data_IF_529741807897
#
_entry.id   IF_529741807897
#
_cell.length_a   1.000
_cell.length_b   1.000
_cell.length_c   1.000
_cell.angle_alpha   90.00
_cell.angle_beta   90.00
_cell.angle_gamma   90.00
#
_symmetry.space_group_name_H-M   'P 1'
#
loop_
_entity.id
_entity.type
_entity.pdbx_description
1 polymer ?
#
# COMPACT_ATOMS: atom_id res chain seq x y z
N UNK A 1 -8.45 4.73 -15.57
CA UNK A 1 -8.51 6.02 -14.35
C UNK A 1 -7.00 6.11 -14.49
N UNK A 2 -6.76 7.03 -13.80
CA UNK A 2 -5.74 7.91 -13.53
C UNK A 2 -5.31 7.62 -12.19
N UNK A 3 -4.25 7.09 -11.48
CA UNK A 3 -3.99 6.67 -10.43
C UNK A 3 -2.67 7.06 -10.02
N UNK A 4 -3.06 7.86 -8.75
CA UNK A 4 -1.86 8.36 -7.87
C UNK A 4 -1.43 7.43 -7.18
N UNK A 5 -0.22 7.02 -6.96
CA UNK A 5 0.57 6.22 -6.15
C UNK A 5 1.54 6.78 -4.96
N UNK A 6 1.26 6.63 -3.52
CA UNK A 6 2.25 7.50 -2.89
C UNK A 6 2.90 6.15 -1.87
N UNK A 7 3.93 6.32 -1.99
CA UNK A 7 4.80 5.12 -1.52
C UNK A 7 5.66 5.63 0.04
N UNK A 8 5.39 5.99 1.15
CA UNK A 8 5.68 5.99 2.55
C UNK A 8 6.86 5.21 3.08
N UNK A 9 8.28 5.20 3.57
CA UNK A 9 8.30 4.81 4.99
C UNK A 9 10.08 4.14 3.78
N UNK A 10 9.66 2.55 3.77
CA UNK A 10 10.64 2.04 3.34
C UNK A 10 11.17 1.20 2.38
N UNK A 11 11.80 0.79 1.44
CA UNK A 11 12.02 0.28 0.54
C UNK A 11 11.45 -1.16 0.06
N UNK A 12 11.00 -1.73 1.49
CA UNK A 12 10.16 -2.97 1.12
C UNK A 12 8.61 -2.01 0.57
N UNK A 13 7.73 -1.22 1.24
CA UNK A 13 6.84 -0.64 0.80
C UNK A 13 6.60 -0.37 -0.60
N UNK A 14 8.26 0.55 -1.09
CA UNK A 14 8.17 0.85 -2.54
C UNK A 14 8.00 -0.37 -3.46
N UNK A 15 8.79 -1.73 -3.16
CA UNK A 15 8.57 -2.55 -3.90
C UNK A 15 7.20 -3.09 -3.89
N UNK A 16 6.71 -3.58 -2.81
CA UNK A 16 4.88 -3.30 -2.93
C UNK A 16 3.89 -2.17 -3.52
N UNK A 17 4.76 -1.15 -3.32
CA UNK A 17 4.07 -0.25 -4.22
C UNK A 17 3.96 -0.29 -5.94
N UNK A 18 5.39 -0.77 -6.90
CA UNK A 18 5.76 -1.31 -7.72
C UNK A 18 5.07 -2.14 -8.33
N UNK A 19 4.55 -3.55 -7.03
CA UNK A 19 3.97 -4.35 -7.38
C UNK A 19 2.18 -3.98 -7.40
N UNK A 20 2.08 -3.20 -6.89
CA UNK A 20 0.44 -2.68 -7.00
C UNK A 20 0.16 -1.77 -8.47
N UNK A 21 1.54 -1.31 -8.45
CA UNK A 21 1.69 -0.34 -9.81
C UNK A 21 1.58 -1.37 -11.49
N UNK A 22 2.48 -2.54 -11.12
CA UNK A 22 2.44 -3.29 -12.04
C UNK A 22 0.89 -3.88 -12.57
N UNK A 23 0.21 -5.00 -11.21
CA UNK A 23 -0.89 -5.17 -11.23
C UNK A 23 -2.04 -3.76 -12.27
N UNK A 24 -1.95 -2.97 -11.45
CA UNK A 24 -3.05 -1.85 -11.82
C UNK A 24 -2.59 -1.42 -13.27
N UNK A 25 -1.52 -1.29 -14.05
CA UNK A 25 -0.77 -0.97 -15.15
C UNK A 25 -1.64 -2.35 -16.40
N UNK A 26 -1.61 -3.92 -15.89
CA UNK A 26 -2.47 -5.03 -16.29
C UNK A 26 -3.61 -4.87 -16.53
N UNK A 27 -4.09 -4.18 -15.31
CA UNK A 27 -5.74 -3.69 -15.67
C UNK A 27 -6.06 -2.65 -16.56
N UNK A 28 -4.90 -1.94 -16.99
CA UNK A 28 -5.50 -1.18 -18.36
C UNK A 28 -5.60 0.54 -17.10
N UNK A 29 -4.88 0.99 -16.46
CA UNK A 29 -4.98 1.85 -15.74
C UNK A 29 -3.73 2.41 -15.86
N UNK A 30 -3.91 4.03 -16.00
CA UNK A 30 -2.73 5.09 -16.33
C UNK A 30 -2.57 5.91 -15.29
N UNK A 31 -0.98 6.08 -14.93
CA UNK A 31 -0.68 6.60 -13.79
C UNK A 31 -0.12 8.18 -13.75
N UNK A 32 -0.23 8.85 -12.46
CA UNK A 32 -0.01 10.08 -12.83
C UNK A 32 1.26 10.82 -11.43
N UNK A 33 1.87 11.98 -11.35
CA UNK A 33 2.23 12.26 -10.10
C UNK A 33 2.04 13.86 -9.67
N UNK A 34 1.00 14.07 -10.68
CA UNK A 34 -0.51 15.62 -10.41
C UNK A 34 -1.20 14.97 -9.79
N UNK A 35 -1.11 15.26 -8.18
CA UNK A 35 -2.38 14.80 -7.62
C UNK A 35 -3.82 15.59 -7.95
N UNK A 36 -3.88 16.44 -8.27
CA UNK A 36 -5.43 17.08 -9.17
C UNK A 36 -5.87 16.15 -10.08
N UNK A 37 -4.96 15.55 -10.87
CA UNK A 37 -5.02 15.23 -11.78
C UNK A 37 -5.63 13.12 -11.56
N UNK A 38 -5.27 12.88 -10.55
CA UNK A 38 -5.50 11.40 -9.99
C UNK A 38 -7.22 11.39 -9.95
N UNK A 39 -7.58 10.18 -10.64
CA UNK A 39 -8.65 9.84 -10.48
C UNK A 39 -8.73 8.86 -8.55
N UNK A 40 -8.23 8.33 -8.52
CA UNK A 40 -8.07 7.39 -7.14
C UNK A 40 -6.10 7.83 -6.74
N UNK A 41 -6.67 7.71 -5.65
CA UNK A 41 -5.01 7.76 -4.72
C UNK A 41 -5.23 6.92 -4.08
N UNK A 42 -3.80 5.58 -4.52
CA UNK A 42 -3.11 4.84 -2.95
C UNK A 42 -2.12 5.69 -2.67
N UNK A 43 -2.38 4.89 -0.91
CA UNK A 43 -1.02 5.41 -0.27
C UNK A 43 -0.91 4.49 0.27
N UNK A 44 0.23 4.20 0.13
CA UNK A 44 1.40 2.45 0.77
C UNK A 44 2.26 3.16 2.45
N UNK A 45 1.25 3.14 3.13
CA UNK A 45 1.97 3.73 4.66
C UNK A 45 2.85 3.22 5.20
N UNK A 46 3.12 4.00 6.23
CA UNK A 46 4.47 3.22 7.28
C UNK A 46 4.08 3.46 8.43
N UNK A 47 4.32 3.17 9.91
CA UNK A 47 4.00 3.11 11.34
C UNK A 47 5.64 2.84 11.63
N UNK A 48 6.14 2.32 11.63
CA UNK A 48 7.71 1.95 11.82
C UNK A 48 8.50 3.03 13.53
N UNK A 49 8.38 4.02 12.70
CA UNK A 49 8.49 5.38 13.35
C UNK A 49 8.05 6.07 13.56
N UNK A 50 7.64 7.05 15.19
CA UNK A 50 6.99 8.23 15.04
C UNK A 50 6.85 9.07 14.08
N UNK A 51 8.08 9.31 13.33
CA UNK A 51 8.21 10.34 12.22
C UNK A 51 6.97 9.80 10.91
N UNK A 52 7.57 8.91 10.74
CA UNK A 52 7.27 7.93 9.52
C UNK A 52 5.52 7.53 9.60
N UNK A 53 4.93 7.91 10.61
CA UNK A 53 3.77 7.70 11.31
C UNK A 53 2.75 8.60 10.63
N UNK A 54 3.52 10.07 11.84
CA UNK A 54 2.63 11.13 11.45
C UNK A 54 3.22 11.60 10.02
N UNK A 55 4.14 11.18 8.97
CA UNK A 55 4.06 11.29 7.54
C UNK A 55 2.76 10.72 7.40
N UNK A 56 2.81 9.39 7.17
CA UNK A 56 1.64 9.08 6.57
C UNK A 56 0.16 9.38 7.31
N UNK A 57 -0.52 9.71 8.46
CA UNK A 57 -1.25 10.47 9.02
C UNK A 57 -1.55 11.41 8.12
N UNK A 58 -0.48 12.14 8.26
CA UNK A 58 -0.45 14.10 7.21
C UNK A 58 -0.78 13.76 5.63
N UNK A 59 0.07 12.83 5.44
CA UNK A 59 -0.50 12.32 3.83
C UNK A 59 -1.47 12.00 3.86
N UNK A 60 -2.20 11.08 4.30
CA UNK A 60 -3.75 10.73 4.11
C UNK A 60 -4.43 11.56 4.59
N UNK A 61 -4.81 12.35 4.88
CA UNK A 61 -5.21 13.96 5.51
C UNK A 61 -5.31 14.83 4.39
N UNK A 62 -4.12 14.75 4.05
CA UNK A 62 -3.62 15.74 2.81
C UNK A 62 -4.54 15.38 1.60
N UNK A 63 -4.68 14.20 1.12
CA UNK A 63 -4.75 13.43 0.24
C UNK A 63 -6.25 13.20 0.31
N UNK A 64 -6.96 13.49 1.63
CA UNK A 64 -8.73 13.26 1.54
C UNK A 64 -8.95 14.80 1.31
N UNK A 65 -8.32 15.82 0.88
CA UNK A 65 -9.45 16.71 1.08
C UNK A 65 -9.50 17.30 -0.68
N UNK A 66 -8.15 16.49 -1.27
CA UNK A 66 -8.81 15.78 -3.00
C UNK A 66 -10.05 15.34 -3.34
N UNK A 67 -10.92 14.67 -2.63
CA UNK A 67 -12.11 14.33 -2.44
C UNK A 67 -12.94 15.20 -2.33
N UNK A 68 -12.22 16.19 -1.59
CA UNK A 68 -13.68 17.66 -1.79
C UNK A 68 -13.24 18.73 -2.87
N UNK A 69 -12.05 18.71 -3.04
CA UNK A 69 -11.98 19.63 -3.74
C UNK A 69 -11.53 19.78 -5.19
N UNK A 70 -10.79 18.08 -5.59
CA UNK A 70 -10.04 17.39 -7.02
C UNK A 70 -11.30 16.95 -7.88
N UNK A 71 -10.79 16.01 -8.25
CA UNK A 71 -10.92 14.78 -9.22
C UNK A 71 -11.27 13.42 -8.18
N UNK A 72 -10.30 13.27 -7.49
CA UNK A 72 -10.30 12.21 -6.67
C UNK A 72 -11.56 11.76 -6.38
N UNK A 73 -11.91 10.42 -6.57
CA UNK A 73 -13.09 9.33 -6.33
C UNK A 73 -12.45 8.51 -5.04
N UNK A 74 -11.93 8.11 -4.96
CA UNK A 74 -11.53 7.18 -4.52
C UNK A 74 -10.20 7.11 -3.54
N UNK A 75 -10.04 6.87 -2.26
CA UNK A 75 -8.84 6.84 -1.23
C UNK A 75 -8.61 5.33 -0.62
N UNK A 76 -7.21 4.84 -1.41
CA UNK A 76 -6.89 3.89 -0.49
C UNK A 76 -5.73 3.67 -0.32
N UNK A 77 -5.87 3.05 1.08
CA UNK A 77 -4.71 3.27 2.25
C UNK A 77 -4.33 1.61 2.67
N UNK A 78 -3.04 1.59 2.43
CA UNK A 78 -2.26 0.13 2.87
C UNK A 78 -1.21 0.28 3.01
N UNK A 79 -0.73 -1.07 3.86
CA UNK A 79 0.65 -1.02 4.03
C UNK A 79 0.49 -0.70 5.46
N UNK A 80 2.06 -0.58 6.29
CA UNK A 80 2.24 -0.84 7.63
C UNK A 80 1.24 -0.19 8.66
N UNK A 81 0.65 0.74 8.39
CA UNK A 81 -0.32 1.84 9.19
C UNK A 81 -1.55 1.22 9.43
N UNK A 82 -2.08 0.85 7.69
CA UNK A 82 -3.74 0.05 7.62
C UNK A 82 -3.50 -1.14 8.14
N UNK A 83 -2.54 -2.02 8.39
CA UNK A 83 -2.20 -3.17 9.32
C UNK A 83 -2.69 -2.89 10.30
N UNK A 84 -1.79 -1.88 11.25
CA UNK A 84 -1.74 -1.87 12.68
C UNK A 84 -2.83 -1.13 13.26
N UNK A 85 -3.22 0.16 12.31
CA UNK A 85 -4.02 1.04 13.25
C UNK A 85 -5.79 1.03 12.46
N UNK A 86 -6.06 0.07 11.58
CA UNK A 86 -7.02 -0.24 10.66
C UNK A 86 -8.25 0.65 11.35
N UNK A 87 -8.78 0.27 12.22
CA UNK A 87 -9.82 0.67 12.99
C UNK A 87 -9.82 2.32 13.52
N UNK A 88 -8.46 2.68 13.81
CA UNK A 88 -8.92 4.30 13.91
C UNK A 88 -8.57 5.44 12.79
N UNK A 89 -7.96 4.39 11.69
CA UNK A 89 -7.93 4.89 10.50
C UNK A 89 -9.38 5.30 9.84
N UNK A 90 -10.01 4.24 9.85
CA UNK A 90 -11.87 3.88 9.33
C UNK A 90 -12.67 4.85 10.59
N UNK A 91 -12.35 4.73 11.54
CA UNK A 91 -13.58 5.70 12.15
C UNK A 91 -12.83 7.43 12.16
N UNK A 92 -11.71 7.42 12.25
CA UNK A 92 -11.15 8.97 12.39
C UNK A 92 -11.01 9.80 11.06
N UNK A 93 -11.28 8.75 9.79
CA UNK A 93 -10.33 9.41 8.58
C UNK A 93 -11.83 8.94 8.08
N UNK A 94 -13.08 9.62 7.69
CA UNK A 94 -14.13 8.81 6.93
C UNK A 94 -14.03 8.96 5.44
N UNK A 95 -13.47 9.73 4.96
CA UNK A 95 -12.99 9.94 3.18
C UNK A 95 -12.03 8.93 2.72
N UNK A 96 -11.20 8.02 3.97
CA UNK A 96 -10.69 6.51 3.05
C UNK A 96 -12.33 5.52 2.62
N UNK A 97 -11.85 5.29 1.29
CA UNK A 97 -12.81 4.39 0.77
C UNK A 97 -12.62 2.82 1.02
N UNK A 98 -10.98 2.28 0.99
CA UNK A 98 -10.85 1.14 1.27
C UNK A 98 -9.46 1.11 2.13
N UNK A 99 -9.09 -0.05 3.11
CA UNK A 99 -7.95 -0.22 3.40
C UNK A 99 -7.31 -1.80 3.07
N UNK A 100 -6.40 -1.79 3.09
CA UNK A 100 -5.69 -2.81 3.05
C UNK A 100 -4.68 -2.98 3.48
N UNK A 101 -4.13 -4.33 4.16
CA UNK A 101 -3.26 -4.79 5.02
C UNK A 101 -2.05 -5.32 4.02
N UNK A 102 -0.84 -5.34 5.13
CA UNK A 102 0.47 -5.46 4.22
C UNK A 102 1.07 -6.55 3.65
N UNK A 103 0.39 -7.61 3.36
CA UNK A 103 -0.33 -8.92 2.67
C UNK A 103 -1.31 -8.81 1.57
N UNK A 104 -1.88 -7.70 1.85
CA UNK A 104 -3.20 -7.74 0.37
C UNK A 104 -3.16 -6.84 -0.36
N UNK A 105 -1.83 -6.41 -0.78
CA UNK A 105 -1.53 -5.10 -1.66
C UNK A 105 -2.06 -5.80 -3.24
N UNK A 106 -1.94 -7.17 -3.56
CA UNK A 106 -2.54 -7.34 -4.98
C UNK A 106 -3.87 -7.62 -4.89
N UNK A 107 -4.35 -7.27 -3.46
CA UNK A 107 -6.23 -6.93 -3.82
C UNK A 107 -6.32 -5.75 -3.88
N UNK A 108 -5.66 -5.04 -4.62
CA UNK A 108 -5.84 -3.72 -5.04
C UNK A 108 -6.66 -3.40 -6.28
N UNK A 109 -6.30 -3.60 -6.79
CA UNK A 109 -7.40 -3.54 -8.44
C UNK A 109 -8.79 -4.00 -8.11
N UNK A 110 -9.25 -5.44 -7.21
CA UNK A 110 -10.43 -5.49 -6.71
C UNK A 110 -11.20 -4.46 -5.82
N UNK A 111 -10.15 -3.98 -5.02
CA UNK A 111 -10.58 -3.09 -4.08
C UNK A 111 -10.80 -1.83 -4.57
N UNK A 112 -10.38 -1.53 -5.70
CA UNK A 112 -10.78 0.05 -6.76
C UNK A 112 -12.11 -0.44 -7.09
N UNK A 113 -12.26 -1.64 -8.13
CA UNK A 113 -13.91 -1.89 -8.33
C UNK A 113 -14.77 -1.94 -7.42
N UNK A 114 -14.70 -2.54 -6.21
CA UNK A 114 -15.36 -2.51 -5.29
C UNK A 114 -15.73 -0.82 -5.03
N UNK A 115 -14.96 -0.60 -4.56
CA UNK A 115 -14.91 1.16 -4.22
C UNK A 115 -15.66 2.14 -5.45
N UNK A 116 -15.41 1.44 -6.77
CA UNK A 116 -16.26 2.03 -7.45
C UNK A 116 -18.08 1.63 -7.88
N UNK A 117 -18.22 0.76 -7.54
CA UNK A 117 -19.72 -0.02 -7.03
C UNK A 117 -20.41 0.95 -5.48
N UNK A 118 -19.60 1.73 -4.62
CA UNK A 118 -20.08 2.50 -4.15
C UNK A 118 -19.64 1.56 -2.53
N UNK A 119 -18.72 0.21 -2.84
CA UNK A 119 -18.64 -0.13 -1.44
C UNK A 119 -17.56 0.13 -0.95
N UNK A 120 -16.97 -0.40 0.28
CA UNK A 120 -16.17 0.04 1.34
C UNK A 120 -15.06 -0.92 1.99
N UNK A 121 -14.35 -1.77 0.86
CA UNK A 121 -13.60 -2.76 1.49
C UNK A 121 -12.54 -2.69 2.27
N UNK A 122 -12.37 -3.68 3.14
CA UNK A 122 -11.61 -3.93 3.81
C UNK A 122 -10.64 -5.30 3.72
N UNK A 123 -9.63 -5.27 3.42
CA UNK A 123 -8.92 -6.54 2.86
C UNK A 123 -7.46 -7.02 3.63
N UNK A 124 -7.77 -7.52 4.55
CA UNK A 124 -6.52 -8.33 5.41
C UNK A 124 -6.43 -9.42 5.56
N UNK A 125 -5.53 -10.24 4.22
CA UNK A 125 -4.96 -11.36 4.46
C UNK A 125 -4.08 -11.89 5.91
N UNK A 126 -3.93 -13.13 6.10
CA UNK A 126 -3.02 -13.09 7.20
C UNK A 126 -1.39 -12.53 6.98
N UNK A 127 -0.99 -12.29 8.22
CA UNK A 127 0.49 -11.45 8.37
C UNK A 127 1.39 -12.37 7.21
N UNK A 128 1.02 -13.96 7.95
CA UNK A 128 1.87 -15.05 7.65
C UNK A 128 1.60 -15.93 6.33
N UNK A 129 0.84 -15.01 5.96
CA UNK A 129 0.02 -15.89 4.15
C UNK A 129 1.29 -15.96 3.37
N UNK A 130 1.99 -17.29 2.56
CA UNK A 130 2.88 -17.07 1.76
C UNK A 130 3.33 -15.77 0.71
N UNK A 131 4.62 -15.67 0.55
CA UNK A 131 5.00 -14.70 -0.08
C UNK A 131 4.27 -14.82 -1.92
N UNK A 132 3.64 -13.36 -2.21
CA UNK A 132 3.36 -13.27 -3.25
C UNK A 132 4.07 -13.36 -4.50
N UNK A 133 3.38 -14.43 -5.20
CA UNK A 133 3.68 -15.04 -6.68
C UNK A 133 3.66 -14.03 -7.69
N UNK A 134 3.18 -12.96 -7.61
CA UNK A 134 3.16 -12.28 -8.88
C UNK A 134 4.59 -12.03 -9.38
N UNK A 135 4.83 -11.52 -10.56
CA UNK A 135 5.76 -10.93 -11.57
C UNK A 135 5.88 -9.44 -11.89
N UNK A 136 4.48 -9.57 -12.03
CA UNK A 136 3.75 -7.85 -12.34
C UNK A 136 4.57 -6.37 -11.36
N UNK A 137 5.38 -6.30 -12.12
CA UNK A 137 6.27 -5.17 -11.17
C UNK A 137 6.13 -3.64 -12.15
N UNK A 138 6.15 -2.66 -11.98
CA UNK A 138 6.64 -1.77 -12.46
C UNK A 138 7.96 -0.64 -11.78
N UNK A 139 9.01 -0.78 -12.12
CA UNK A 139 10.08 -0.43 -11.28
C UNK A 139 10.16 1.23 -11.61
N UNK A 140 9.80 1.76 -10.64
CA UNK A 140 10.11 3.56 -10.22
C UNK A 140 11.42 4.15 -9.88
N UNK A 141 12.89 3.45 -9.51
CA UNK A 141 13.52 3.73 -9.55
C UNK A 141 14.77 4.20 -10.46
N UNK A 142 14.04 5.24 -11.25
CA UNK A 142 14.97 5.73 -12.51
C UNK A 142 16.10 5.00 -13.19
N UNK A 143 16.15 3.97 -12.87
CA UNK A 143 17.14 2.88 -14.38
C UNK A 143 18.32 2.70 -14.08
N UNK A 144 19.20 2.93 -13.10
CA UNK A 144 20.27 2.37 -12.36
C UNK A 144 20.63 1.81 -11.08
N UNK A 145 19.61 1.48 -10.54
CA UNK A 145 19.01 0.11 -9.79
C UNK A 145 17.81 0.00 -9.16
N UNK A 146 17.45 -1.23 -8.52
CA UNK A 146 16.24 -1.47 -8.04
C UNK A 146 16.52 -2.15 -6.93
N UNK A 147 15.26 -2.54 -6.36
CA UNK A 147 15.18 -3.32 -4.95
C UNK A 147 14.85 -4.65 -4.96
N UNK A 148 15.59 -5.57 -4.67
CA UNK A 148 15.13 -7.24 -4.62
C UNK A 148 14.43 -7.58 -3.22
N UNK A 149 13.63 -7.58 -3.43
CA UNK A 149 12.44 -7.97 -1.69
C UNK A 149 12.72 -9.68 -2.00
N UNK A 150 13.84 -9.82 -1.41
CA UNK A 150 14.34 -11.58 -0.82
C UNK A 150 13.72 -12.16 0.10
N UNK A 151 12.63 -11.76 0.97
CA UNK A 151 12.07 -11.98 1.76
C UNK A 151 10.85 -11.11 2.63
N UNK A 152 10.38 -11.60 3.57
CA UNK A 152 9.06 -11.26 4.12
C UNK A 152 9.21 -11.25 5.44
N UNK A 153 8.38 -10.42 6.92
CA UNK A 153 8.89 -10.54 8.13
C UNK A 153 10.13 -10.76 8.35
N UNK A 154 10.06 -11.24 9.69
CA UNK A 154 11.02 -11.14 10.65
C UNK A 154 10.47 -11.73 11.79
N UNK A 155 11.62 -13.00 12.94
CA UNK A 155 11.24 -13.78 13.20
C UNK A 155 12.23 -13.00 14.96
N UNK A 156 13.21 -12.29 14.73
CA UNK A 156 13.78 -11.36 15.87
C UNK A 156 13.05 -11.65 17.07
N UNK A 157 12.00 -10.63 16.92
CA UNK A 157 11.58 -10.55 18.13
C UNK A 157 11.96 -9.54 18.94
N UNK A 158 12.71 -8.46 18.48
CA UNK A 158 13.33 -7.55 19.50
C UNK A 158 12.36 -6.51 20.21
N UNK A 159 12.48 -6.41 21.29
CA UNK A 159 11.70 -5.83 22.65
C UNK A 159 10.78 -4.75 21.57
N UNK A 160 11.61 -3.58 21.25
CA UNK A 160 11.41 -2.53 20.42
C UNK A 160 10.61 -2.19 18.92
N UNK A 161 10.65 -3.83 18.10
CA UNK A 161 10.32 -4.12 17.07
C UNK A 161 9.05 -4.44 17.05
N UNK A 162 8.02 -3.51 15.75
CA UNK A 162 6.81 -3.90 15.37
C UNK A 162 6.97 -5.02 14.11
N UNK A 163 7.69 -5.06 13.93
CA UNK A 163 8.08 -6.00 12.45
C UNK A 163 7.04 -7.35 12.52
N UNK A 164 7.70 -7.89 13.29
CA UNK A 164 6.38 -9.35 13.07
C UNK A 164 5.59 -9.27 13.36
N UNK A 165 4.93 -8.34 14.35
CA UNK A 165 3.37 -7.72 14.28
C UNK A 165 3.12 -7.34 12.91
N UNK A 166 2.82 -6.80 11.93
CA UNK A 166 2.95 -5.97 11.25
C UNK A 166 3.27 -6.89 9.53
N UNK A 167 4.35 -7.83 9.54
CA UNK A 167 4.91 -7.82 8.44
C UNK A 167 4.71 -9.44 8.20
N UNK A 168 4.14 -10.60 9.66
CA UNK A 168 4.77 -11.36 10.45
C UNK A 168 6.07 -12.30 10.66
N UNK A 169 5.57 -13.67 10.23
CA UNK A 169 7.47 -14.76 10.49
C UNK A 169 8.44 -14.30 9.37
N UNK A 170 9.53 -14.72 9.28
CA UNK A 170 10.50 -14.77 8.37
C UNK A 170 10.10 -15.75 7.15
N UNK A 171 9.83 -15.35 6.24
CA UNK A 171 9.72 -16.08 4.76
C UNK A 171 10.18 -15.60 3.57
N UNK A 172 11.35 -16.66 3.17
CA UNK A 172 12.25 -16.35 2.03
C UNK A 172 11.64 -16.24 0.42
N UNK A 173 11.97 -15.64 -0.05
CA UNK A 173 11.14 -15.86 -1.23
C UNK A 173 11.83 -17.03 -2.30
N UNK A 174 11.30 -17.83 -2.77
CA UNK A 174 12.36 -18.90 -3.56
C UNK A 174 12.73 -18.24 -4.86
N UNK A 175 14.32 -18.80 -4.78
CA UNK A 175 15.17 -18.18 -5.67
C UNK A 175 13.99 -18.26 -7.04
N UNK A 176 13.73 -19.37 -7.83
CA UNK A 176 13.22 -19.21 -9.15
C UNK A 176 12.07 -17.92 -9.07
N UNK A 177 11.45 -17.56 -7.94
CA UNK A 177 10.22 -16.11 -8.33
C UNK A 177 11.09 -14.74 -8.26
N UNK A 178 12.96 -15.24 -8.09
CA UNK A 178 13.39 -13.59 -7.93
C UNK A 178 14.07 -13.36 -9.14
#
# INVERSE_FOLDING_TARGET
>A
MKILCVSLGCDKNLVDTEMMLGLLNRDGHTFTDDENEADIIVINTCCFINDAKEESVNTILEMAELKKTGKCKALIVTGCMAQRYKQEIIDEIPEVDAILGTTSYEAVGEAIKEVMHGETPEVFESIDAPVSKTTDRLVTTGGHYAFLKIAEGCDKRCTYCIIPYLRGKYRSVPMEQL
#
